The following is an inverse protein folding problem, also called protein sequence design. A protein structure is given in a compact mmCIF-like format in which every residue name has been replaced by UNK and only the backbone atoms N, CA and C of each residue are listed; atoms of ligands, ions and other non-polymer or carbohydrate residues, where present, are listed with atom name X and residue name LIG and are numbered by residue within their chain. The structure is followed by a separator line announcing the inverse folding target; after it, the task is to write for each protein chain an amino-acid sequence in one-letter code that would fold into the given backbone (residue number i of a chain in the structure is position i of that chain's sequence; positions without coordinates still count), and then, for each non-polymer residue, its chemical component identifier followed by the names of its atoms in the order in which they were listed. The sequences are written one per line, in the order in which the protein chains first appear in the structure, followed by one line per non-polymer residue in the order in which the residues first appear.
data_IF_980820615994
#
_entry.id   IF_980820615994
#
_cell.length_a   1.000
_cell.length_b   1.000
_cell.length_c   1.000
_cell.angle_alpha   90.00
_cell.angle_beta   90.00
_cell.angle_gamma   90.00
#
_symmetry.space_group_name_H-M   'P 1'
#
loop_
_entity.id
_entity.type
_entity.pdbx_description
1 polymer ?
#
# COMPACT_ATOMS: atom_id res chain seq x y z
N UNK A 1 -23.97 -36.08 19.95
CA UNK A 1 -23.95 -34.06 19.94
C UNK A 1 -22.71 -33.93 20.08
N UNK A 2 -21.55 -34.04 19.21
CA UNK A 2 -21.95 -32.52 17.89
C UNK A 2 -20.54 -31.66 18.59
N UNK A 3 -19.53 -32.43 18.73
CA UNK A 3 -18.04 -31.25 18.46
C UNK A 3 -17.68 -31.63 17.09
N UNK A 4 -17.89 -30.85 16.32
CA UNK A 4 -17.43 -30.34 15.20
C UNK A 4 -17.20 -29.53 14.79
N UNK A 5 -17.01 -28.11 15.84
CA UNK A 5 -17.46 -26.69 15.13
C UNK A 5 -15.47 -25.95 15.71
N UNK A 6 -14.50 -26.75 16.23
CA UNK A 6 -13.64 -26.30 16.42
C UNK A 6 -11.65 -26.24 15.86
N UNK A 7 -12.36 -26.69 14.42
CA UNK A 7 -11.02 -27.01 14.10
C UNK A 7 -10.62 -25.97 12.77
N UNK A 8 -11.22 -25.13 12.17
CA UNK A 8 -11.78 -24.32 11.07
C UNK A 8 -11.18 -22.43 11.42
N UNK A 9 -10.59 -22.16 12.88
CA UNK A 9 -10.79 -20.47 12.88
C UNK A 9 -9.20 -19.91 13.40
N UNK A 10 -7.95 -20.69 12.70
CA UNK A 10 -6.72 -20.56 13.21
C UNK A 10 -6.36 -19.94 11.49
N UNK A 11 -6.99 -19.87 10.61
CA UNK A 11 -6.43 -18.86 9.24
C UNK A 11 -6.78 -17.67 8.93
N UNK A 12 -8.01 -16.90 10.10
CA UNK A 12 -7.67 -15.43 9.28
C UNK A 12 -6.69 -14.76 9.18
N UNK A 13 -5.41 -14.71 9.78
CA UNK A 13 -4.72 -13.86 9.67
C UNK A 13 -3.98 -14.28 8.64
N UNK A 14 -3.12 -15.41 7.82
CA UNK A 14 -2.60 -15.54 6.85
C UNK A 14 -3.14 -15.18 5.43
N UNK A 15 -4.57 -15.06 5.53
CA UNK A 15 -5.26 -14.22 4.18
C UNK A 15 -5.12 -12.96 4.19
N UNK A 16 -5.68 -12.50 5.42
CA UNK A 16 -5.68 -10.75 5.90
C UNK A 16 -3.63 -10.45 5.70
N UNK A 17 -2.91 -11.38 5.42
CA UNK A 17 -1.46 -10.70 5.37
C UNK A 17 -1.37 -10.73 3.82
N UNK A 18 -2.04 -11.40 3.22
CA UNK A 18 -1.74 -11.48 1.40
C UNK A 18 -2.54 -10.33 0.74
N UNK A 19 -4.12 -10.06 1.68
CA UNK A 19 -4.39 -9.04 0.79
C UNK A 19 -3.81 -7.57 1.33
N UNK A 20 -2.54 -7.38 2.42
CA UNK A 20 -2.20 -5.65 2.17
C UNK A 20 -1.48 -5.43 0.55
N UNK A 21 -1.21 -6.32 -0.36
CA UNK A 21 -0.77 -6.15 -1.47
C UNK A 21 -1.53 -5.19 -2.33
N UNK A 22 -3.03 -5.44 -2.84
CA UNK A 22 -3.64 -4.35 -3.26
C UNK A 22 -4.57 -3.64 -2.56
N UNK A 23 -4.05 -2.21 -2.29
CA UNK A 23 -4.67 -1.13 -1.79
C UNK A 23 -6.13 -0.66 -2.64
N UNK A 24 -7.22 -0.57 -1.58
CA UNK A 24 -8.30 -0.59 -2.06
C UNK A 24 -8.62 1.36 -1.63
N UNK A 25 -9.81 1.53 -2.66
CA UNK A 25 -10.12 2.99 -1.81
C UNK A 25 -10.64 3.10 -0.36
N UNK A 26 -10.68 3.78 0.48
CA UNK A 26 -10.20 4.01 1.93
C UNK A 26 -9.42 3.34 2.97
N UNK A 27 -8.46 3.00 2.16
CA UNK A 27 -7.12 2.34 2.71
C UNK A 27 -6.11 3.31 2.86
N UNK A 28 -5.41 3.78 4.05
CA UNK A 28 -4.80 4.25 4.17
C UNK A 28 -3.54 4.42 3.30
N UNK A 29 -3.01 5.23 2.43
CA UNK A 29 -1.80 5.25 1.65
C UNK A 29 -0.28 5.00 2.33
N UNK A 30 0.56 3.90 2.13
CA UNK A 30 1.45 3.39 2.90
C UNK A 30 2.71 4.72 2.68
N UNK A 31 3.05 4.64 3.62
CA UNK A 31 4.73 6.30 3.60
C UNK A 31 5.49 5.44 3.67
N UNK A 32 5.91 6.17 2.17
CA UNK A 32 7.31 6.62 1.77
C UNK A 32 8.00 7.22 1.07
N UNK A 33 9.31 7.58 1.24
CA UNK A 33 10.58 8.41 1.44
C UNK A 33 10.90 8.50 -0.36
N UNK A 34 10.60 9.13 -1.50
CA UNK A 34 11.86 9.15 -2.52
C UNK A 34 12.37 10.28 -2.48
N UNK A 35 13.75 10.14 -3.69
CA UNK A 35 14.71 10.92 -4.15
C UNK A 35 13.99 11.91 -5.00
N UNK A 36 13.88 13.12 -4.85
CA UNK A 36 14.29 14.43 -5.96
C UNK A 36 14.77 14.27 -6.87
N UNK A 37 14.59 14.62 -8.13
CA UNK A 37 15.54 15.37 -9.20
C UNK A 37 17.02 16.27 -8.81
N UNK A 38 16.48 16.38 -7.63
CA UNK A 38 17.49 17.91 -7.50
C UNK A 38 18.26 17.12 -5.88
N UNK A 39 18.50 15.73 -5.39
CA UNK A 39 18.92 15.35 -4.79
C UNK A 39 17.95 15.34 -3.30
N UNK A 40 17.33 16.24 -2.99
CA UNK A 40 16.94 15.87 -1.79
C UNK A 40 15.50 14.63 -2.04
N UNK A 41 15.53 14.14 -0.39
CA UNK A 41 14.11 13.50 -0.30
C UNK A 41 12.73 14.33 0.22
N UNK A 42 12.11 13.36 0.15
CA UNK A 42 10.53 13.81 0.16
C UNK A 42 9.44 12.64 0.92
N UNK A 43 9.02 12.72 1.66
CA UNK A 43 8.21 11.91 2.05
C UNK A 43 7.03 11.83 2.01
N UNK A 44 5.57 10.93 1.65
CA UNK A 44 4.38 10.98 1.52
C UNK A 44 3.68 12.30 2.77
N UNK A 45 3.95 11.52 3.72
CA UNK A 45 3.03 12.05 5.12
C UNK A 45 3.70 13.55 5.22
N UNK A 46 4.54 14.14 4.14
CA UNK A 46 4.83 15.82 4.45
C UNK A 46 4.08 16.32 3.46
N UNK A 47 3.03 15.84 2.60
CA UNK A 47 2.42 16.13 1.87
C UNK A 47 0.53 15.84 2.23
N UNK A 48 0.68 15.53 3.40
CA UNK A 48 -0.90 15.39 3.72
C UNK A 48 -1.77 17.25 4.56
N UNK A 49 -2.50 16.78 4.16
CA UNK A 49 -3.69 18.36 3.56
C UNK A 49 -3.70 18.74 2.65
N UNK A 50 -3.35 18.07 1.76
CA UNK A 50 -3.30 18.40 0.13
C UNK A 50 -3.97 16.81 -0.53
N UNK A 51 -4.05 17.08 -2.16
CA UNK A 51 -5.06 16.02 -2.65
C UNK A 51 -3.90 15.86 -2.87
N UNK A 52 -3.73 14.54 -2.89
CA UNK A 52 -2.24 14.13 -3.85
C UNK A 52 -2.34 12.59 -5.02
N UNK A 53 -1.61 12.93 -6.00
CA UNK A 53 -1.85 11.80 -7.06
C UNK A 53 -0.52 11.30 -7.14
N UNK A 54 -0.61 9.75 -7.10
CA UNK A 54 0.70 8.92 -7.45
C UNK A 54 0.60 8.21 -8.82
N UNK A 55 1.37 8.37 -9.94
CA UNK A 55 1.80 8.12 -10.39
C UNK A 55 2.75 7.08 -10.94
N UNK A 56 2.80 5.66 -11.21
CA UNK A 56 3.83 4.55 -11.45
C UNK A 56 4.01 4.62 -12.77
N UNK A 57 5.73 5.04 -13.54
CA UNK A 57 6.28 5.41 -14.84
C UNK A 57 6.87 4.03 -14.98
N UNK A 58 7.36 3.31 -15.68
CA UNK A 58 8.30 2.39 -15.99
C UNK A 58 9.43 3.59 -16.49
N UNK A 59 9.62 3.96 -17.30
CA UNK A 59 9.90 5.28 -17.75
C UNK A 59 10.01 6.26 -18.00
N UNK A 60 10.86 7.37 -17.27
CA UNK A 60 9.68 8.63 -17.13
C UNK A 60 10.29 9.75 -18.33
N UNK A 61 11.51 8.84 -19.40
CA UNK A 61 12.50 10.22 -20.52
C UNK A 61 12.00 9.01 -21.34
N UNK A 62 10.89 8.97 -22.27
CA UNK A 62 10.88 8.48 -23.72
C UNK A 62 10.39 9.81 -24.07
N UNK A 63 11.16 10.05 -24.92
CA UNK A 63 11.42 11.18 -25.99
C UNK A 63 10.35 10.52 -27.16
N UNK A 64 8.81 11.36 -27.45
CA UNK A 64 8.30 11.25 -29.23
C UNK A 64 9.62 11.50 -30.12
#
# INVERSE_FOLDING_TARGET
MGQLAALCSTMPTVMESLQKMVLGPGTQAPDFTLNTHSGAQITLSELRGKTVVIGFHPASFTGG
#
